data_IF_207865968800
#
_entry.id   IF_207865968800
#
_cell.length_a   1.000
_cell.length_b   1.000
_cell.length_c   1.000
_cell.angle_alpha   90.00
_cell.angle_beta   90.00
_cell.angle_gamma   90.00
#
_symmetry.space_group_name_H-M   'P 1'
#
loop_
_entity.id
_entity.type
_entity.pdbx_description
1 polymer ?
#
# COMPACT_ATOMS: atom_id res chain seq x y z
N UNK A 1 63.94 14.86 60.33
CA UNK A 1 64.89 15.85 59.51
C UNK A 1 64.86 16.02 58.18
N UNK A 2 63.58 16.62 57.71
CA UNK A 2 63.78 18.34 57.72
C UNK A 2 63.04 19.16 56.85
N UNK A 3 62.34 20.25 58.08
CA UNK A 3 62.84 21.29 58.46
C UNK A 3 62.79 22.48 57.24
N UNK A 4 61.92 22.78 56.89
CA UNK A 4 61.84 24.44 56.64
C UNK A 4 61.03 24.69 55.88
N UNK A 5 60.24 26.13 56.47
CA UNK A 5 60.10 27.18 56.94
C UNK A 5 59.52 28.22 56.05
N UNK A 6 57.71 28.79 56.08
CA UNK A 6 58.07 29.87 57.12
C UNK A 6 57.92 30.74 56.00
N UNK A 7 56.06 31.41 55.87
CA UNK A 7 55.76 33.10 56.25
C UNK A 7 54.33 33.00 56.40
N UNK A 8 54.40 33.11 57.68
CA UNK A 8 52.90 34.30 58.15
C UNK A 8 52.88 35.32 58.22
N UNK A 9 51.65 36.11 58.04
CA UNK A 9 51.17 37.00 58.41
C UNK A 9 49.55 36.79 58.61
N UNK A 10 49.68 37.00 60.51
CA UNK A 10 48.36 37.23 60.66
C UNK A 10 47.99 38.96 60.62
N UNK A 11 46.24 38.93 60.78
CA UNK A 11 45.58 39.30 61.56
C UNK A 11 44.51 39.57 61.67
N UNK A 12 43.20 39.16 62.94
CA UNK A 12 42.08 39.35 63.60
C UNK A 12 41.02 39.31 62.98
N UNK A 13 40.14 38.30 63.34
CA UNK A 13 39.39 38.87 64.91
C UNK A 13 38.12 37.55 65.22
N UNK A 14 38.17 36.92 66.18
CA UNK A 14 37.16 36.25 67.18
C UNK A 14 36.19 35.32 67.13
N UNK A 15 36.76 33.86 67.63
CA UNK A 15 35.97 33.28 68.45
C UNK A 15 34.69 32.98 68.06
N UNK A 16 34.31 31.50 68.26
CA UNK A 16 33.13 30.92 68.65
C UNK A 16 33.02 29.28 68.41
N UNK A 17 33.63 28.64 69.52
CA UNK A 17 33.29 26.74 69.63
C UNK A 17 32.72 25.86 68.69
N UNK A 18 33.92 25.03 68.46
CA UNK A 18 33.30 23.73 68.51
C UNK A 18 31.73 23.26 69.25
N UNK A 19 30.45 23.45 69.12
CA UNK A 19 29.38 22.48 69.20
C UNK A 19 29.43 21.63 68.02
N UNK A 20 30.00 20.11 68.85
CA UNK A 20 29.33 18.85 67.72
C UNK A 20 27.56 19.03 68.58
N UNK A 21 26.40 19.24 67.67
CA UNK A 21 25.39 19.04 67.97
C UNK A 21 25.25 17.63 67.66
N UNK A 22 24.56 16.98 68.63
CA UNK A 22 24.15 15.49 68.49
C UNK A 22 22.86 15.41 67.89
N UNK A 23 22.93 15.03 66.38
CA UNK A 23 21.62 14.64 65.61
C UNK A 23 21.09 13.88 66.53
N UNK A 24 19.58 14.81 67.03
CA UNK A 24 18.08 14.24 67.51
C UNK A 24 17.94 12.78 66.86
N UNK A 25 17.84 11.86 67.59
CA UNK A 25 17.23 10.51 67.50
C UNK A 25 15.49 10.29 67.00
N UNK A 26 15.43 11.14 66.66
CA UNK A 26 13.49 11.91 65.51
C UNK A 26 13.82 12.30 63.99
N UNK A 27 15.06 12.10 63.47
CA UNK A 27 14.73 12.01 62.49
C UNK A 27 14.40 11.00 61.80
N UNK A 28 13.40 10.33 61.77
CA UNK A 28 12.46 9.07 61.19
C UNK A 28 13.29 8.97 60.05
N UNK A 29 14.20 8.13 59.79
CA UNK A 29 14.83 7.78 58.52
C UNK A 29 13.03 6.42 58.04
N UNK A 30 11.84 7.60 57.03
CA UNK A 30 11.56 7.33 56.59
C UNK A 30 11.44 6.48 55.33
N UNK A 31 11.48 4.96 55.64
CA UNK A 31 11.22 4.00 54.53
C UNK A 31 11.94 2.58 55.65
N UNK A 32 10.67 1.84 55.65
CA UNK A 32 10.70 0.25 55.96
C UNK A 32 9.59 -0.41 54.38
N UNK A 33 10.44 -0.51 54.05
CA UNK A 33 9.71 -1.52 52.76
C UNK A 33 9.20 -2.85 53.50
N UNK A 34 7.98 -2.85 53.15
CA UNK A 34 7.39 -4.55 53.12
C UNK A 34 6.28 -5.04 51.63
N UNK A 35 7.45 -5.76 51.22
CA UNK A 35 7.31 -6.09 49.87
C UNK A 35 6.34 -7.04 49.54
N UNK A 36 5.61 -7.47 48.57
CA UNK A 36 4.43 -8.51 48.88
C UNK A 36 3.14 -8.08 49.05
N UNK A 37 2.39 -8.39 47.85
CA UNK A 37 1.21 -7.80 48.12
C UNK A 37 0.77 -6.25 46.39
N UNK A 38 0.76 -7.00 45.29
CA UNK A 38 0.54 -8.00 44.88
C UNK A 38 1.64 -9.55 45.77
N UNK A 39 2.82 -9.34 45.26
CA UNK A 39 3.68 -8.04 45.12
C UNK A 39 4.05 -7.28 43.92
N UNK A 40 4.01 -5.92 44.33
CA UNK A 40 5.04 -4.84 44.25
C UNK A 40 6.12 -4.94 43.04
N UNK A 41 6.24 -4.14 41.65
CA UNK A 41 7.56 -3.78 40.85
C UNK A 41 7.40 -2.23 41.25
N UNK A 42 7.38 -1.18 42.70
CA UNK A 42 7.73 -0.41 43.04
C UNK A 42 9.09 0.28 42.15
N UNK A 43 8.85 0.41 41.46
CA UNK A 43 10.06 1.90 40.92
C UNK A 43 9.89 3.03 41.63
N UNK A 44 10.39 2.60 42.78
CA UNK A 44 10.76 4.27 43.34
C UNK A 44 11.40 5.15 43.22
N UNK A 45 10.80 6.60 42.59
CA UNK A 45 11.59 7.77 41.49
C UNK A 45 11.24 8.67 42.52
N UNK A 46 11.93 9.21 43.73
CA UNK A 46 11.80 9.94 44.12
C UNK A 46 11.42 11.68 43.04
N UNK A 47 10.81 12.46 43.83
CA UNK A 47 10.44 13.46 43.00
C UNK A 47 11.66 14.69 43.52
N UNK A 48 12.46 15.53 43.20
CA UNK A 48 13.24 16.37 43.43
C UNK A 48 12.30 17.35 43.80
N UNK A 49 11.87 17.95 44.85
CA UNK A 49 11.31 19.44 45.27
C UNK A 49 12.59 19.53 46.62
N UNK A 50 12.13 21.18 46.37
CA UNK A 50 13.37 21.46 47.16
C UNK A 50 12.82 20.99 49.14
N UNK A 51 14.16 21.09 49.54
CA UNK A 51 14.36 20.47 51.09
C UNK A 51 13.43 20.57 52.18
N UNK A 52 12.06 20.93 51.78
CA UNK A 52 10.98 21.73 52.50
C UNK A 52 9.73 20.78 52.40
N UNK A 53 9.69 19.58 51.41
CA UNK A 53 8.07 19.75 50.63
C UNK A 53 7.85 18.13 50.89
N UNK A 54 6.50 17.81 51.61
CA UNK A 54 5.72 16.78 52.04
C UNK A 54 4.13 16.16 50.82
N UNK A 55 4.78 16.39 49.80
CA UNK A 55 4.00 15.62 48.78
C UNK A 55 4.22 14.73 48.11
N UNK A 56 2.94 13.57 47.86
CA UNK A 56 3.55 12.25 47.18
C UNK A 56 2.61 12.22 45.92
N UNK A 57 3.25 11.52 45.02
CA UNK A 57 2.70 11.55 43.61
C UNK A 57 2.90 10.07 43.47
N UNK A 58 2.15 9.50 42.09
CA UNK A 58 2.06 8.29 41.97
C UNK A 58 3.43 7.58 40.82
N UNK A 59 3.25 8.88 40.33
CA UNK A 59 4.38 8.33 39.39
C UNK A 59 5.22 9.57 38.84
N UNK A 60 6.64 9.46 38.82
CA UNK A 60 7.96 10.63 38.00
C UNK A 60 7.57 10.86 36.95
N UNK A 61 7.15 10.85 36.08
CA UNK A 61 6.92 10.74 34.53
C UNK A 61 5.23 10.05 34.03
N UNK A 62 4.73 10.87 33.39
CA UNK A 62 3.00 10.18 33.25
C UNK A 62 3.28 10.29 31.12
N UNK A 63 2.87 9.10 30.88
CA UNK A 63 2.39 8.98 29.39
C UNK A 63 0.99 9.21 29.40
N UNK A 64 0.86 10.71 28.78
CA UNK A 64 -0.87 10.67 28.31
C UNK A 64 -1.26 9.83 26.39
N UNK A 65 -1.80 9.49 26.59
CA UNK A 65 -2.86 9.09 25.36
C UNK A 65 -3.93 9.59 24.84
N UNK A 66 -3.48 10.27 23.53
CA UNK A 66 -4.35 11.23 23.13
C UNK A 66 -5.69 10.42 22.93
N UNK A 67 -7.03 11.30 23.52
CA UNK A 67 -8.72 10.68 23.35
C UNK A 67 -8.81 9.62 24.65
N UNK A 68 -7.74 9.53 25.44
CA UNK A 68 -8.15 8.37 26.85
C UNK A 68 -7.44 9.26 27.91
N UNK A 69 -8.78 9.34 28.92
CA UNK A 69 -9.10 9.88 29.77
C UNK A 69 -7.84 8.87 30.91
N UNK A 70 -6.99 9.51 31.36
CA UNK A 70 -6.07 8.61 32.91
C UNK A 70 -6.44 9.52 33.91
N UNK A 71 -6.47 8.42 35.19
CA UNK A 71 -6.35 8.81 36.44
C UNK A 71 -5.50 8.99 37.31
N UNK A 72 -4.89 9.38 37.70
CA UNK A 72 -3.63 10.27 38.64
C UNK A 72 -3.57 10.89 39.87
N UNK A 73 -3.23 10.37 41.02
CA UNK A 73 -3.69 10.58 42.32
C UNK A 73 -2.65 11.06 43.29
N UNK A 74 -2.97 12.00 44.62
CA UNK A 74 -2.29 13.08 45.02
C UNK A 74 -2.43 12.59 46.76
N UNK A 75 -1.90 12.84 47.48
CA UNK A 75 -1.83 13.00 48.99
C UNK A 75 -1.18 13.50 49.39
N UNK A 76 -1.07 13.96 50.84
CA UNK A 76 -0.01 14.56 51.52
C UNK A 76 0.98 13.58 52.71
N UNK A 77 2.13 13.66 52.75
CA UNK A 77 2.55 12.80 53.74
C UNK A 77 2.48 13.03 55.12
N UNK A 78 2.25 14.02 55.73
CA UNK A 78 2.48 14.82 57.23
C UNK A 78 0.81 15.55 57.20
N UNK A 79 0.52 15.11 58.82
CA UNK A 79 -0.92 15.91 59.00
C UNK A 79 -0.84 17.35 58.62
N UNK A 80 -1.74 18.06 57.70
CA UNK A 80 -1.33 19.73 57.98
C UNK A 80 -1.76 20.31 59.31
N UNK A 81 -1.48 21.20 59.78
CA UNK A 81 -2.34 22.28 60.16
C UNK A 81 -3.76 23.19 60.17
N UNK A 82 -3.69 23.32 58.68
CA UNK A 82 -4.71 23.95 57.86
C UNK A 82 -4.52 23.56 56.77
N UNK A 83 -6.04 23.29 56.00
CA UNK A 83 -6.58 22.91 54.42
C UNK A 83 -5.32 23.32 54.03
N UNK A 84 -4.83 22.22 52.87
CA UNK A 84 -4.08 22.58 51.55
C UNK A 84 -4.93 22.03 50.44
N UNK A 85 -4.94 23.18 49.41
CA UNK A 85 -5.33 23.34 48.05
C UNK A 85 -4.30 22.85 47.08
N UNK A 86 -3.92 22.04 46.43
CA UNK A 86 -3.13 22.13 45.18
C UNK A 86 -3.97 22.50 43.76
N UNK A 87 -3.47 23.45 43.38
CA UNK A 87 -3.90 24.00 42.05
C UNK A 87 -2.93 23.80 40.75
N UNK A 88 -3.42 23.46 39.93
CA UNK A 88 -2.50 22.66 38.38
C UNK A 88 -2.30 23.64 37.81
N UNK A 89 -1.33 23.97 36.49
CA UNK A 89 -1.19 24.80 35.69
C UNK A 89 -0.82 23.76 34.85
N UNK A 90 -0.86 23.70 33.28
CA UNK A 90 -0.61 23.27 32.59
C UNK A 90 -0.72 23.93 31.02
N UNK A 91 -0.39 23.46 30.05
CA UNK A 91 -0.44 23.87 28.42
C UNK A 91 -1.27 23.31 27.55
N UNK A 92 -1.06 21.97 27.68
CA UNK A 92 -1.33 20.78 26.85
C UNK A 92 -2.25 19.76 27.09
N UNK A 93 -2.71 19.94 28.43
CA UNK A 93 -3.86 19.25 29.18
C UNK A 93 -4.99 20.04 29.07
N UNK A 94 -6.19 19.65 28.93
CA UNK A 94 -7.86 19.55 29.40
C UNK A 94 -7.71 20.49 30.77
N UNK A 95 -8.59 21.01 30.86
CA UNK A 95 -9.01 22.26 32.20
C UNK A 95 -9.54 21.10 33.95
N UNK A 96 -8.50 21.06 34.28
CA UNK A 96 -7.98 20.30 35.81
C UNK A 96 -8.55 20.82 36.88
N UNK A 97 -9.00 20.55 37.74
CA UNK A 97 -9.74 21.11 39.08
C UNK A 97 -8.51 20.77 40.25
N UNK A 98 -8.69 22.16 40.78
CA UNK A 98 -8.42 22.12 42.37
C UNK A 98 -8.42 20.79 43.45
N UNK A 99 -7.78 20.00 43.93
CA UNK A 99 -7.70 19.11 44.80
C UNK A 99 -7.74 19.87 46.33
N UNK A 100 -8.42 19.29 47.53
CA UNK A 100 -8.35 19.94 48.60
C UNK A 100 -7.99 18.52 49.73
N UNK A 101 -6.86 19.16 50.38
CA UNK A 101 -6.78 18.32 51.80
C UNK A 101 -6.83 18.88 53.19
N UNK A 102 -7.59 18.37 53.61
CA UNK A 102 -7.66 18.77 55.11
C UNK A 102 -7.19 17.55 56.19
N UNK A 103 -7.03 18.36 57.85
CA UNK A 103 -6.14 17.70 58.61
C UNK A 103 -6.89 16.11 58.62
N UNK A 104 -7.98 16.10 57.81
CA UNK A 104 -8.96 14.86 58.43
C UNK A 104 -8.42 13.73 57.16
N UNK A 105 -8.32 14.09 56.05
CA UNK A 105 -8.40 12.97 54.47
C UNK A 105 -6.79 13.53 54.37
N UNK A 106 -5.91 13.84 54.74
CA UNK A 106 -4.93 14.02 54.30
C UNK A 106 -4.04 13.11 53.66
N UNK A 107 -3.91 11.94 54.03
CA UNK A 107 -3.59 10.80 53.80
C UNK A 107 -4.45 9.92 52.58
N UNK A 108 -5.77 10.21 52.64
CA UNK A 108 -6.73 9.59 51.52
C UNK A 108 -6.24 9.98 50.36
N UNK A 109 -5.80 9.17 49.31
CA UNK A 109 -5.55 9.51 47.51
C UNK A 109 -6.94 10.35 46.74
N UNK A 110 -6.91 11.23 46.47
CA UNK A 110 -7.45 11.96 45.86
C UNK A 110 -6.84 11.74 44.26
N UNK A 111 -7.90 11.89 43.39
CA UNK A 111 -7.79 11.30 41.75
C UNK A 111 -8.22 12.86 41.22
N UNK A 112 -7.39 13.26 39.62
CA UNK A 112 -7.58 13.81 38.83
C UNK A 112 -7.47 13.34 37.82
N UNK A 113 -8.55 13.82 36.84
CA UNK A 113 -8.52 13.37 35.35
C UNK A 113 -7.43 14.05 34.48
N UNK A 114 -6.59 13.18 33.83
CA UNK A 114 -5.89 13.57 32.97
C UNK A 114 -5.81 13.38 31.65
N UNK A 115 -5.98 14.51 30.44
CA UNK A 115 -6.36 14.10 28.89
C UNK A 115 -5.56 15.28 28.12
N UNK A 116 -4.90 14.47 27.27
CA UNK A 116 -4.18 14.95 26.42
C UNK A 116 -4.73 15.93 25.53
N UNK A 117 -4.55 17.42 25.20
CA UNK A 117 -5.41 18.35 24.39
C UNK A 117 -4.49 18.47 22.85
N UNK A 118 -3.17 17.99 22.77
CA UNK A 118 -2.49 17.52 21.73
C UNK A 118 -2.35 16.31 21.08
N UNK A 119 -1.94 16.15 19.29
CA UNK A 119 -2.49 15.12 18.73
C UNK A 119 -0.68 14.66 18.22
N UNK A 120 0.28 15.69 18.20
CA UNK A 120 1.39 15.79 18.13
C UNK A 120 2.36 15.07 18.84
N UNK A 121 3.63 14.81 18.54
CA UNK A 121 4.90 14.43 19.43
C UNK A 121 5.32 15.20 20.09
N UNK A 122 5.06 15.46 21.73
CA UNK A 122 4.85 16.25 22.15
C UNK A 122 5.39 16.32 23.67
N UNK A 123 6.18 16.95 24.52
CA UNK A 123 5.94 16.93 26.40
C UNK A 123 5.41 18.27 26.18
N UNK A 124 4.75 18.23 27.83
CA UNK A 124 4.68 19.00 28.82
C UNK A 124 4.70 19.13 30.02
N UNK A 125 4.52 20.01 30.61
CA UNK A 125 4.67 19.79 32.13
C UNK A 125 3.32 20.22 32.76
N UNK A 126 3.09 19.61 33.91
CA UNK A 126 1.98 19.69 34.83
C UNK A 126 2.36 20.63 36.30
N UNK A 127 2.24 21.59 36.19
CA UNK A 127 3.11 22.23 37.39
C UNK A 127 1.84 22.29 38.57
N UNK A 128 2.41 22.18 39.67
CA UNK A 128 1.12 21.65 41.40
C UNK A 128 1.94 22.77 41.96
N UNK A 129 0.59 23.08 42.41
CA UNK A 129 0.94 24.56 43.69
C UNK A 129 0.31 24.18 44.78
N UNK A 130 0.63 24.34 45.61
CA UNK A 130 0.34 24.21 47.20
C UNK A 130 -0.32 25.46 47.89
N UNK A 131 -1.49 25.83 48.42
CA UNK A 131 -1.85 26.99 48.91
C UNK A 131 -2.30 26.52 50.24
N UNK A 132 -2.07 27.25 51.53
CA UNK A 132 -2.06 26.90 52.56
C UNK A 132 -1.86 28.11 53.94
N UNK A 133 -2.95 27.81 54.69
CA UNK A 133 -2.35 28.58 56.63
C UNK A 133 -1.60 27.62 56.77
N UNK A 134 -0.78 26.98 56.68
CA UNK A 134 -0.24 25.98 57.16
C UNK A 134 1.46 26.05 56.44
N UNK A 135 2.32 26.97 57.04
CA UNK A 135 3.47 27.65 56.54
C UNK A 135 4.49 26.29 56.02
N UNK A 136 4.12 24.86 56.71
CA UNK A 136 4.86 23.51 55.71
C UNK A 136 4.60 23.70 54.32
N UNK A 137 3.35 23.76 53.68
CA UNK A 137 2.82 23.81 52.65
C UNK A 137 2.19 25.10 51.56
N UNK A 138 2.36 25.95 52.49
CA UNK A 138 2.22 27.40 51.97
C UNK A 138 3.28 27.78 50.41
N UNK A 139 2.86 27.92 49.49
CA UNK A 139 3.47 27.93 48.39
C UNK A 139 4.73 26.78 47.97
N UNK A 140 4.15 25.84 48.16
CA UNK A 140 4.79 24.98 48.04
C UNK A 140 4.83 24.44 46.27
N UNK A 141 6.06 24.50 45.49
CA UNK A 141 5.73 23.95 44.08
C UNK A 141 6.48 22.77 43.29
N UNK A 142 6.08 22.33 42.28
CA UNK A 142 6.75 20.97 41.67
C UNK A 142 6.08 21.22 40.30
N UNK A 143 6.49 20.17 39.91
CA UNK A 143 6.56 20.39 38.20
C UNK A 143 6.56 18.77 37.46
N UNK A 144 5.12 17.98 36.91
CA UNK A 144 5.60 16.48 36.49
C UNK A 144 5.61 16.77 35.05
N UNK A 145 6.71 15.96 34.06
CA UNK A 145 6.51 15.62 32.83
C UNK A 145 5.93 15.49 32.35
N UNK A 146 5.09 15.95 31.42
CA UNK A 146 3.91 14.70 31.00
C UNK A 146 4.44 14.82 29.30
N UNK A 147 4.26 13.32 28.67
CA UNK A 147 4.54 12.72 27.29
C UNK A 147 3.66 12.40 26.97
N UNK A 148 3.02 13.08 25.58
CA UNK A 148 2.04 13.09 25.10
C UNK A 148 2.51 12.11 24.21
N UNK A 149 1.61 11.15 23.68
CA UNK A 149 1.34 10.07 22.86
C UNK A 149 -0.10 9.54 21.95
N UNK A 150 0.17 9.86 20.80
CA UNK A 150 -1.17 9.12 19.48
C UNK A 150 -0.36 8.56 18.78
N UNK A 151 -0.69 7.61 18.59
CA UNK A 151 -0.61 6.23 17.12
C UNK A 151 -1.68 7.36 16.31
N UNK A 152 -0.92 7.88 14.99
CA UNK A 152 -1.64 8.79 13.96
C UNK A 152 -1.42 8.55 12.38
N UNK A 153 -2.12 7.66 11.87
CA UNK A 153 -2.11 7.43 10.69
C UNK A 153 -2.80 8.53 9.37
N UNK A 154 -2.08 8.57 8.48
CA UNK A 154 -2.77 9.37 7.78
C UNK A 154 -2.41 9.16 5.97
N UNK A 155 -3.04 9.03 5.04
CA UNK A 155 -2.77 8.64 3.77
C UNK A 155 -2.43 10.20 2.69
N UNK A 156 -2.16 10.76 2.30
CA UNK A 156 -2.41 12.00 1.74
C UNK A 156 -3.16 11.15 0.48
N UNK A 157 -4.97 11.60 0.48
CA UNK A 157 -5.65 10.92 -0.48
C UNK A 157 -6.76 9.57 0.43
N UNK A 158 -8.23 9.69 -0.33
CA UNK A 158 -8.95 8.35 0.24
C UNK A 158 -9.29 7.65 -0.82
N UNK A 159 -8.79 7.56 -2.15
CA UNK A 159 -9.15 6.97 -3.26
C UNK A 159 -8.11 7.24 -4.42
N UNK A 160 -7.66 5.56 -5.12
CA UNK A 160 -6.38 5.65 -5.69
C UNK A 160 -6.95 4.91 -6.75
N UNK A 161 -6.34 5.15 -8.26
CA UNK A 161 -6.55 4.58 -9.44
C UNK A 161 -5.73 3.99 -9.49
N UNK A 162 -4.72 2.70 -9.42
CA UNK A 162 -3.72 1.73 -10.00
C UNK A 162 -4.42 1.21 -11.52
N UNK A 163 -3.03 0.94 -12.28
CA UNK A 163 -3.33 -0.16 -13.56
C UNK A 163 -2.79 -1.41 -14.04
N UNK A 164 -3.71 -2.27 -13.94
CA UNK A 164 -2.93 -3.56 -13.99
C UNK A 164 -1.47 -3.81 -14.66
N UNK A 165 -0.57 -4.40 -14.47
CA UNK A 165 1.26 -4.94 -14.53
C UNK A 165 1.64 -4.16 -14.71
N UNK A 166 1.18 -2.81 -14.38
CA UNK A 166 1.87 -1.15 -14.04
C UNK A 166 2.66 -1.16 -12.58
N UNK A 167 3.66 -0.70 -12.70
CA UNK A 167 4.10 0.05 -11.02
C UNK A 167 3.43 0.71 -10.68
N UNK A 168 2.61 0.19 -9.11
CA UNK A 168 1.75 1.14 -8.67
C UNK A 168 2.49 2.38 -8.09
N UNK A 169 1.78 3.80 -7.86
CA UNK A 169 2.69 5.01 -7.30
C UNK A 169 3.01 4.46 -6.15
N UNK A 170 3.99 4.93 -5.22
CA UNK A 170 4.11 4.47 -3.65
C UNK A 170 2.69 5.07 -2.87
N UNK A 171 2.44 4.66 -2.07
CA UNK A 171 1.70 5.56 -1.07
C UNK A 171 2.57 5.16 0.11
N UNK A 172 2.64 7.03 0.61
CA UNK A 172 3.71 6.85 1.93
C UNK A 172 2.54 7.45 2.67
N UNK A 173 2.37 6.86 3.88
CA UNK A 173 1.36 7.34 5.00
C UNK A 173 2.36 8.48 5.98
N UNK A 174 1.71 9.77 6.51
CA UNK A 174 2.35 10.75 7.37
C UNK A 174 1.87 9.80 8.48
N UNK A 175 2.93 9.47 9.73
CA UNK A 175 2.96 8.88 10.89
C UNK A 175 3.13 9.93 12.35
N UNK A 176 2.24 10.12 13.07
CA UNK A 176 2.55 11.44 14.14
C UNK A 176 3.59 10.45 14.77
N UNK A 177 3.79 9.16 14.93
CA UNK A 177 4.80 8.72 16.02
C UNK A 177 4.84 7.54 15.41
N UNK A 178 6.47 7.25 15.91
CA UNK A 178 6.72 5.95 15.98
C UNK A 178 5.86 4.48 16.15
N UNK A 179 5.90 3.71 15.53
CA UNK A 179 4.79 2.85 14.86
C UNK A 179 5.96 1.34 15.23
N UNK A 180 5.26 0.27 15.94
CA UNK A 180 5.75 -1.22 15.78
C UNK A 180 5.84 -2.19 14.96
N UNK A 181 4.25 -1.45 13.98
CA UNK A 181 3.56 -2.77 13.35
C UNK A 181 2.30 -2.11 12.51
N UNK A 182 2.39 -2.56 11.36
CA UNK A 182 0.70 -2.03 10.32
C UNK A 182 0.32 -3.30 10.28
N UNK A 183 -1.17 -3.62 10.01
CA UNK A 183 -1.78 -4.33 9.20
C UNK A 183 -3.28 -3.69 8.13
N UNK A 184 -3.48 -4.62 6.89
CA UNK A 184 -4.31 -4.03 6.29
C UNK A 184 -5.85 -5.05 6.16
N UNK A 185 -7.09 -4.78 6.21
CA UNK A 185 -7.95 -5.61 5.43
C UNK A 185 -9.38 -5.14 5.11
N UNK A 186 -9.46 -5.77 3.97
CA UNK A 186 -9.01 -6.88 3.70
C UNK A 186 -7.19 -7.42 3.16
N UNK A 187 -6.96 -8.07 2.47
CA UNK A 187 -5.84 -8.50 2.50
C UNK A 187 -5.72 -7.74 0.64
N UNK A 188 -4.53 -6.88 0.61
CA UNK A 188 -4.11 -5.94 -0.29
C UNK A 188 -4.41 -7.13 -2.23
N UNK A 189 -4.80 -6.41 -3.27
CA UNK A 189 -5.08 -7.13 -4.27
C UNK A 189 -3.40 -7.57 -4.79
N UNK A 190 -3.19 -8.63 -5.55
CA UNK A 190 -2.19 -9.60 -5.71
C UNK A 190 -0.96 -8.64 -6.25
N UNK A 191 -0.11 -8.79 -6.02
CA UNK A 191 1.22 -8.04 -6.16
C UNK A 191 1.52 -6.60 -5.88
N UNK A 192 0.63 -6.22 -4.71
CA UNK A 192 0.33 -4.91 -3.67
C UNK A 192 1.19 -5.45 -2.44
N UNK A 193 2.21 -5.17 -1.74
CA UNK A 193 2.72 -4.97 -0.69
C UNK A 193 2.20 -3.90 0.72
N UNK A 194 1.86 -4.38 1.48
CA UNK A 194 2.14 -3.49 3.15
C UNK A 194 3.79 -3.98 3.57
N UNK A 195 4.38 -2.35 3.49
CA UNK A 195 5.31 -2.57 4.67
C UNK A 195 5.23 -2.62 5.80
N UNK A 196 4.71 -3.98 6.43
CA UNK A 196 3.96 -3.59 7.81
C UNK A 196 5.15 -2.78 9.11
N UNK A 197 6.12 -2.49 8.95
CA UNK A 197 6.68 -0.75 9.59
C UNK A 197 6.95 -0.01 9.72
N UNK A 198 6.86 0.81 7.94
CA UNK A 198 6.61 1.59 7.95
C UNK A 198 4.71 2.28 7.80
N UNK A 199 3.79 1.27 7.06
CA UNK A 199 2.92 1.53 6.65
C UNK A 199 3.08 1.75 5.18
N UNK A 200 4.06 1.42 4.41
CA UNK A 200 4.10 1.75 2.53
C UNK A 200 3.26 0.86 2.20
N UNK A 201 2.76 1.09 1.47
CA UNK A 201 1.74 0.46 0.20
C UNK A 201 2.52 0.83 -1.40
N UNK A 202 2.61 -0.24 -1.50
CA UNK A 202 3.68 -0.35 -3.44
C UNK A 202 3.62 -1.80 -3.71
N UNK A 203 4.34 -1.95 -5.17
CA UNK A 203 3.94 -3.18 -5.86
C UNK A 203 3.46 -2.74 -7.33
N UNK A 204 3.02 -4.20 -7.87
CA UNK A 204 2.44 -4.03 -9.13
C UNK A 204 1.44 -4.99 -9.35
N UNK A 205 0.44 -4.40 -9.52
CA UNK A 205 -1.36 -5.45 -9.03
C UNK A 205 -0.99 -6.17 -10.22
N UNK A 206 -1.35 -7.52 -10.41
CA UNK A 206 -1.35 -8.10 -11.50
C UNK A 206 -3.05 -8.81 -11.83
N UNK A 207 -3.95 -8.45 -10.37
CA UNK A 207 -5.50 -8.56 -11.38
C UNK A 207 -6.32 -7.15 -10.90
N UNK A 208 -6.56 -7.11 -11.97
CA UNK A 208 -8.39 -5.89 -12.17
C UNK A 208 -9.07 -6.12 -11.03
N UNK A 209 -8.98 -4.90 -10.16
CA UNK A 209 -10.42 -5.08 -9.23
C UNK A 209 -11.79 -3.72 -9.08
N UNK A 210 -12.68 -3.99 -8.79
CA UNK A 210 -13.63 -2.93 -8.37
C UNK A 210 -12.89 -2.24 -7.42
N UNK A 211 -13.32 -0.77 -7.19
CA UNK A 211 -12.84 0.36 -6.37
C UNK A 211 -13.06 -0.95 -4.35
N UNK A 212 -12.24 -0.78 -4.18
CA UNK A 212 -12.51 -1.72 -2.65
C UNK A 212 -11.92 -0.59 -1.44
N UNK A 213 -12.52 -0.81 -0.01
CA UNK A 213 -12.24 0.21 0.60
C UNK A 213 -11.58 -1.27 1.93
N UNK A 214 -10.16 -0.33 1.73
CA UNK A 214 -8.99 -0.79 3.35
C UNK A 214 -9.04 -0.01 4.61
N UNK A 215 -9.06 -0.95 5.45
CA UNK A 215 -8.36 -0.14 6.57
C UNK A 215 -7.09 -0.75 7.01
N UNK A 216 -6.55 0.12 7.30
CA UNK A 216 -5.09 0.16 7.31
C UNK A 216 -4.95 0.96 8.76
N UNK A 217 -4.60 -0.49 9.53
CA UNK A 217 -4.58 -0.36 11.44
C UNK A 217 -2.26 -0.23 11.78
N UNK A 218 -2.44 0.88 11.86
CA UNK A 218 -0.89 1.32 12.30
C UNK A 218 -1.36 1.01 14.06
N UNK A 219 -0.02 0.35 14.26
CA UNK A 219 -0.38 0.20 15.96
C UNK A 219 1.30 0.40 16.83
N UNK A 220 1.61 1.20 17.65
CA UNK A 220 2.52 0.90 18.81
C UNK A 220 3.03 0.06 19.93
N UNK A 221 2.42 -1.06 19.64
CA UNK A 221 2.05 -2.81 20.67
C UNK A 221 1.24 -2.11 21.80
N UNK A 222 0.88 -0.80 22.13
CA UNK A 222 -0.34 -0.22 23.36
C UNK A 222 -1.44 0.01 22.58
N UNK A 223 -0.99 1.25 21.89
CA UNK A 223 -2.38 1.74 20.87
C UNK A 223 -2.51 1.40 19.23
N UNK A 224 -3.82 1.91 19.17
CA UNK A 224 -3.71 1.50 16.99
C UNK A 224 -4.70 2.98 16.73
N UNK A 225 -4.00 3.46 15.69
CA UNK A 225 -4.98 4.30 14.48
C UNK A 225 -5.16 3.68 13.81
N UNK A 226 -5.90 4.10 12.92
CA UNK A 226 -6.85 3.33 11.35
C UNK A 226 -7.09 4.28 10.61
N UNK A 227 -6.75 3.94 9.39
CA UNK A 227 -7.39 5.06 8.04
C UNK A 227 -7.66 3.75 7.12
N UNK A 228 -9.03 4.69 6.33
CA UNK A 228 -9.27 4.10 5.37
C UNK A 228 -8.98 4.46 4.16
N UNK A 229 -8.58 3.15 3.13
CA UNK A 229 -8.73 3.99 1.76
C UNK A 229 -8.96 3.24 0.58
N UNK A 230 -9.76 3.77 -0.61
CA UNK A 230 -10.14 2.83 -1.63
C UNK A 230 -9.32 2.49 -2.55
N UNK A 231 -8.94 1.41 -2.92
CA UNK A 231 -8.22 1.34 -4.21
C UNK A 231 -8.50 0.39 -5.52
N UNK A 232 -8.67 1.23 -6.39
CA UNK A 232 -9.10 -0.03 -8.12
C UNK A 232 -8.43 -0.11 -8.31
N UNK A 233 -8.16 -1.02 -8.95
CA UNK A 233 -7.43 -1.74 -10.32
C UNK A 233 -7.95 -1.87 -11.10
N UNK A 234 -7.72 -0.66 -12.36
CA UNK A 234 -7.98 -1.09 -13.75
C UNK A 234 -7.31 -2.06 -14.52
N UNK A 235 -8.47 -2.57 -15.70
CA UNK A 235 -7.39 -3.73 -16.52
C UNK A 235 -6.59 -3.32 -17.28
N UNK A 236 -5.94 -4.08 -17.49
CA UNK A 236 -4.87 -3.90 -18.66
C UNK A 236 -5.89 -4.09 -19.63
N UNK A 237 -5.57 -3.81 -21.04
CA UNK A 237 -6.41 -3.81 -22.23
C UNK A 237 -5.12 -3.58 -23.46
N UNK A 238 -5.38 -4.38 -24.57
CA UNK A 238 -4.93 -4.80 -25.73
C UNK A 238 -5.24 -4.08 -27.26
N UNK A 239 -4.70 -3.53 -27.87
CA UNK A 239 -5.16 -3.10 -28.79
C UNK A 239 -5.05 -3.86 -29.92
N UNK A 240 -6.30 -4.26 -31.00
CA UNK A 240 -6.39 -4.61 -32.11
C UNK A 240 -6.90 -3.72 -32.89
N UNK A 241 -6.57 -3.57 -34.61
CA UNK A 241 -6.44 -3.15 -35.66
C UNK A 241 -6.56 -3.86 -36.77
N UNK A 242 -7.11 -3.10 -38.11
CA UNK A 242 -7.17 -3.67 -39.34
C UNK A 242 -5.84 -2.56 -40.02
N UNK A 243 -5.17 -3.40 -40.90
CA UNK A 243 -4.19 -2.17 -41.67
C UNK A 243 -4.73 -1.49 -42.18
N UNK A 244 -4.80 -0.46 -42.82
CA UNK A 244 -4.80 0.84 -43.58
C UNK A 244 -4.52 0.06 -45.15
N UNK A 245 -3.53 -0.54 -45.27
CA UNK A 245 -2.67 -1.10 -46.39
C UNK A 245 -3.52 -2.48 -46.37
N UNK A 246 -3.86 -2.94 -48.01
CA UNK A 246 -3.97 -4.59 -47.80
C UNK A 246 -2.86 -4.93 -49.36
N UNK A 247 -2.35 -6.53 -48.74
CA UNK A 247 -1.44 -7.29 -49.03
C UNK A 247 -1.88 -8.41 -49.96
N UNK A 248 -0.63 -9.35 -50.91
CA UNK A 248 -1.09 -10.05 -51.12
C UNK A 248 -0.62 -11.25 -50.58
N UNK A 249 -0.63 -12.72 -50.48
CA UNK A 249 -0.40 -13.43 -49.75
C UNK A 249 1.22 -13.85 -49.48
N UNK A 250 2.15 -12.71 -49.91
CA UNK A 250 3.35 -13.19 -49.58
C UNK A 250 3.67 -12.33 -48.74
N UNK A 251 4.00 -12.48 -47.54
CA UNK A 251 4.06 -11.32 -46.34
C UNK A 251 5.63 -11.38 -45.90
N UNK A 252 5.80 -12.49 -46.06
CA UNK A 252 7.16 -12.42 -45.48
C UNK A 252 8.32 -11.41 -45.96
N UNK A 253 8.43 -10.80 -47.10
CA UNK A 253 9.64 -9.66 -47.15
C UNK A 253 10.90 -9.95 -46.98
N UNK A 254 11.69 -9.20 -46.42
CA UNK A 254 12.58 -9.07 -46.01
C UNK A 254 12.94 -10.03 -44.45
N UNK A 255 11.53 -10.01 -43.97
CA UNK A 255 11.90 -11.17 -42.54
C UNK A 255 12.24 -12.27 -42.45
N UNK A 256 12.61 -13.05 -41.41
CA UNK A 256 12.84 -14.51 -41.98
C UNK A 256 11.13 -15.42 -42.08
N UNK A 257 10.39 -15.10 -41.79
CA UNK A 257 9.14 -16.08 -42.57
C UNK A 257 8.24 -14.91 -42.91
N UNK A 258 7.12 -15.60 -43.26
CA UNK A 258 5.98 -15.46 -43.24
C UNK A 258 5.42 -14.50 -42.53
N UNK A 259 4.88 -14.85 -40.91
CA UNK A 259 4.63 -14.19 -40.03
C UNK A 259 5.65 -13.53 -39.43
N UNK A 260 6.51 -13.56 -39.55
CA UNK A 260 7.44 -12.10 -39.04
C UNK A 260 7.14 -10.86 -39.98
N UNK A 261 7.32 -11.66 -41.37
CA UNK A 261 7.11 -10.17 -42.44
C UNK A 261 5.51 -9.61 -42.17
N UNK A 262 4.68 -10.13 -42.21
CA UNK A 262 3.49 -9.63 -41.48
C UNK A 262 3.17 -8.86 -40.36
N UNK A 263 4.05 -9.15 -39.16
CA UNK A 263 4.43 -8.46 -37.65
C UNK A 263 5.02 -6.87 -38.15
N UNK A 264 6.39 -6.89 -39.31
CA UNK A 264 6.81 -5.40 -39.55
C UNK A 264 5.69 -4.91 -40.57
N UNK A 265 4.74 -5.83 -40.96
CA UNK A 265 3.86 -4.56 -41.95
C UNK A 265 2.79 -3.87 -41.00
N UNK A 266 2.73 -4.86 -39.79
CA UNK A 266 1.72 -4.27 -38.95
C UNK A 266 2.32 -2.88 -37.94
N UNK A 267 3.48 -3.08 -37.79
CA UNK A 267 4.68 -2.00 -37.09
C UNK A 267 4.39 -1.00 -37.51
N UNK A 268 4.30 -0.75 -38.78
CA UNK A 268 4.73 0.26 -39.84
C UNK A 268 3.68 1.02 -40.63
N UNK A 269 2.13 0.04 -40.45
CA UNK A 269 0.69 0.52 -40.91
C UNK A 269 0.87 1.67 -40.45
N UNK A 270 -0.11 2.77 -41.13
CA UNK A 270 -0.56 4.05 -40.82
C UNK A 270 -1.50 3.88 -39.70
N UNK A 271 -1.83 2.99 -39.24
CA UNK A 271 -3.75 3.34 -38.64
C UNK A 271 -2.39 2.17 -37.08
N UNK A 272 -1.49 2.36 -37.20
CA UNK A 272 -0.85 1.32 -35.75
C UNK A 272 -0.79 2.33 -34.85
N UNK A 273 -1.73 1.77 -33.53
CA UNK A 273 -2.18 2.71 -32.32
C UNK A 273 -1.01 2.90 -31.29
N UNK A 274 -0.10 3.98 -31.55
CA UNK A 274 0.69 4.59 -30.05
C UNK A 274 2.07 4.33 -30.26
N UNK A 275 2.95 3.63 -29.07
CA UNK A 275 4.38 3.45 -29.08
C UNK A 275 4.22 1.52 -29.22
N UNK A 276 3.29 0.97 -29.13
CA UNK A 276 3.20 -0.73 -28.80
C UNK A 276 3.96 -1.60 -30.05
N UNK A 277 3.89 -2.73 -29.42
CA UNK A 277 4.27 -3.67 -30.80
C UNK A 277 3.15 -4.31 -31.29
N UNK A 278 3.10 -4.56 -31.86
CA UNK A 278 2.26 -5.58 -33.02
C UNK A 278 2.40 -6.97 -33.20
N UNK A 279 1.79 -8.13 -33.61
CA UNK A 279 1.61 -9.44 -34.54
C UNK A 279 0.30 -9.27 -35.11
N UNK A 280 0.86 -9.83 -36.25
CA UNK A 280 -0.41 -10.35 -37.50
C UNK A 280 -1.03 -11.77 -36.83
N UNK A 281 -2.86 -11.23 -36.66
CA UNK A 281 -2.99 -12.37 -36.39
C UNK A 281 -3.39 -13.73 -37.47
N UNK A 282 -2.57 -14.39 -37.54
CA UNK A 282 -2.43 -15.60 -38.78
C UNK A 282 -1.68 -16.70 -38.20
N UNK A 283 -1.86 -17.62 -38.63
CA UNK A 283 -1.43 -18.72 -38.70
C UNK A 283 -0.39 -19.59 -39.69
N UNK A 284 0.66 -20.46 -40.01
CA UNK A 284 1.50 -20.80 -40.57
C UNK A 284 1.53 -22.44 -39.99
N UNK A 285 0.62 -22.63 -39.07
CA UNK A 285 1.15 -24.33 -38.36
C UNK A 285 2.65 -24.38 -37.97
N UNK A 286 3.36 -23.48 -38.56
CA UNK A 286 4.60 -23.88 -38.04
C UNK A 286 5.76 -22.67 -37.14
N UNK A 287 5.44 -21.31 -37.56
CA UNK A 287 6.46 -20.40 -37.37
C UNK A 287 5.22 -19.87 -36.20
N UNK A 288 3.90 -19.78 -37.08
CA UNK A 288 2.91 -19.23 -35.68
C UNK A 288 1.85 -20.04 -35.84
N UNK A 289 1.22 -20.80 -34.29
CA UNK A 289 0.34 -21.35 -34.49
C UNK A 289 -0.71 -20.87 -33.16
N UNK A 290 -1.58 -21.01 -33.30
CA UNK A 290 -3.03 -20.90 -31.81
C UNK A 290 -2.90 -22.39 -31.28
N UNK A 291 -3.10 -22.99 -31.93
CA UNK A 291 -3.81 -24.43 -31.83
C UNK A 291 -2.93 -25.58 -32.56
N UNK A 292 -2.83 -26.93 -31.78
CA UNK A 292 -2.65 -27.89 -32.54
C UNK A 292 -4.07 -29.39 -32.16
N UNK A 293 -4.36 -28.69 -31.92
CA UNK A 293 -5.60 -29.64 -30.97
C UNK A 293 -6.59 -28.39 -30.86
N UNK A 294 -8.45 -29.01 -31.03
CA UNK A 294 -9.48 -28.56 -31.26
C UNK A 294 -9.77 -27.13 -29.92
N UNK A 295 -9.62 -26.06 -30.18
CA UNK A 295 -9.62 -25.21 -29.32
C UNK A 295 -8.91 -25.37 -28.29
N UNK A 296 -7.02 -25.71 -28.68
CA UNK A 296 -5.82 -26.09 -27.75
C UNK A 296 -6.23 -26.94 -26.43
N UNK A 297 -7.16 -28.45 -26.61
CA UNK A 297 -7.00 -29.09 -25.88
C UNK A 297 -6.05 -29.58 -24.87
N UNK A 298 -5.03 -29.32 -25.40
CA UNK A 298 -3.81 -29.56 -24.75
C UNK A 298 -3.09 -28.73 -23.62
N UNK A 299 -4.38 -27.75 -23.82
CA UNK A 299 -3.66 -25.84 -22.78
C UNK A 299 -3.02 -24.91 -24.02
N UNK A 300 -2.56 -23.80 -23.56
CA UNK A 300 -1.64 -23.02 -24.07
C UNK A 300 -0.14 -23.40 -24.57
N UNK A 301 0.28 -24.63 -23.54
CA UNK A 301 1.65 -25.10 -24.61
C UNK A 301 1.54 -25.57 -26.21
N UNK A 302 0.38 -25.52 -26.62
CA UNK A 302 0.38 -25.74 -27.64
C UNK A 302 0.95 -24.62 -28.60
N UNK A 303 0.82 -23.21 -28.42
CA UNK A 303 1.22 -22.01 -28.93
C UNK A 303 2.33 -21.96 -28.91
N UNK A 304 2.50 -21.83 -30.37
CA UNK A 304 3.74 -20.93 -31.20
C UNK A 304 4.05 -19.97 -31.58
N UNK A 305 4.55 -18.83 -31.19
CA UNK A 305 4.51 -17.39 -31.63
C UNK A 305 3.37 -17.06 -31.45
N UNK A 306 2.40 -16.96 -30.25
CA UNK A 306 1.18 -16.71 -30.40
C UNK A 306 0.26 -15.69 -30.16
N UNK A 307 -0.69 -14.71 -30.50
CA UNK A 307 -0.77 -13.29 -30.51
C UNK A 307 -0.98 -12.75 -29.85
N UNK A 308 -2.22 -13.54 -29.15
CA UNK A 308 -3.02 -13.40 -28.27
C UNK A 308 -2.98 -14.04 -27.01
N UNK A 309 -2.56 -12.93 -25.91
CA UNK A 309 -2.06 -13.28 -24.43
C UNK A 309 -3.24 -14.17 -23.66
N UNK A 310 -2.64 -15.18 -22.91
CA UNK A 310 -4.07 -15.89 -21.59
C UNK A 310 -4.40 -14.60 -21.11
N UNK A 311 -5.88 -14.88 -20.74
CA UNK A 311 -6.64 -13.84 -19.92
C UNK A 311 -6.87 -12.57 -20.25
N UNK A 312 -6.19 -11.98 -20.98
CA UNK A 312 -6.33 -10.71 -21.84
C UNK A 312 -7.33 -10.34 -22.29
N UNK A 313 -7.72 -8.88 -21.66
CA UNK A 313 -8.81 -7.89 -22.77
C UNK A 313 -8.48 -7.11 -23.92
N UNK A 314 -9.13 -7.22 -24.83
CA UNK A 314 -8.81 -6.84 -26.74
C UNK A 314 -9.85 -6.10 -26.82
N UNK A 315 -9.59 -4.94 -26.88
CA UNK A 315 -9.84 -3.87 -27.71
C UNK A 315 -10.21 -3.50 -29.32
N UNK A 316 -10.91 -2.82 -29.76
CA UNK A 316 -10.78 -2.06 -30.70
C UNK A 316 -9.75 -0.75 -31.13
N UNK A 317 -9.28 -0.76 -31.70
CA UNK A 317 -7.95 0.69 -31.33
C UNK A 317 -8.59 2.05 -31.51
N UNK A 318 -9.43 2.14 -32.70
CA UNK A 318 -9.95 3.30 -33.02
C UNK A 318 -10.98 3.88 -31.95
N UNK A 319 -11.59 3.17 -31.57
CA UNK A 319 -13.01 3.50 -30.26
C UNK A 319 -13.00 2.78 -29.36
N UNK A 320 -12.19 1.80 -28.73
CA UNK A 320 -11.97 1.50 -27.54
C UNK A 320 -13.09 0.11 -27.25
N UNK A 321 -13.94 0.12 -28.13
CA UNK A 321 -15.13 -1.00 -28.08
C UNK A 321 -14.43 -2.30 -27.53
N UNK A 322 -14.97 -2.85 -26.42
CA UNK A 322 -14.59 -4.06 -26.09
C UNK A 322 -14.86 -5.36 -27.15
N UNK A 323 -13.66 -5.72 -27.32
CA UNK A 323 -13.72 -7.00 -28.71
C UNK A 323 -13.65 -8.23 -28.09
N UNK A 324 -13.18 -8.93 -27.00
CA UNK A 324 -13.55 -10.08 -26.49
C UNK A 324 -12.53 -10.09 -25.33
N UNK A 325 -11.88 -11.16 -24.15
CA UNK A 325 -11.52 -11.80 -22.96
C UNK A 325 -11.07 -13.00 -23.51
N UNK A 326 -9.67 -13.03 -23.63
CA UNK A 326 -8.84 -14.11 -24.12
C UNK A 326 -9.14 -15.33 -22.94
N UNK A 327 -9.46 -16.37 -22.93
CA UNK A 327 -9.35 -17.87 -21.83
C UNK A 327 -7.60 -18.13 -21.78
N UNK A 328 -7.83 -18.90 -20.90
CA UNK A 328 -6.54 -19.93 -20.25
C UNK A 328 -5.41 -20.23 -21.59
N UNK A 329 -5.95 -20.53 -22.64
CA UNK A 329 -5.02 -20.56 -23.36
C UNK A 329 -4.90 -19.54 -24.65
N UNK A 330 -5.23 -18.68 -24.28
CA UNK A 330 -4.63 -17.39 -25.59
C UNK A 330 -5.72 -17.38 -26.86
N UNK A 331 -6.99 -17.83 -26.46
CA UNK A 331 -8.06 -18.38 -28.15
C UNK A 331 -8.96 -17.71 -27.04
N UNK A 332 -9.98 -17.66 -28.18
CA UNK A 332 -11.77 -17.63 -27.74
C UNK A 332 -12.30 -19.18 -28.08
N UNK A 333 -13.34 -19.81 -26.99
CA UNK A 333 -13.58 -21.04 -27.60
C UNK A 333 -14.49 -20.73 -28.86
N UNK A 334 -14.26 -21.36 -29.59
CA UNK A 334 -15.11 -21.84 -30.69
C UNK A 334 -16.19 -23.89 -30.59
N UNK A 335 -17.07 -23.96 -31.65
CA UNK A 335 -17.71 -22.58 -32.20
C UNK A 335 -18.85 -21.97 -30.83
N UNK A 336 -18.79 -20.38 -31.32
CA UNK A 336 -20.19 -20.29 -30.46
C UNK A 336 -20.18 -18.87 -31.59
N UNK A 337 -22.12 -19.01 -31.24
CA UNK A 337 -22.45 -18.19 -32.44
C UNK A 337 -22.21 -16.52 -32.24
N UNK A 338 -21.33 -16.29 -31.08
CA UNK A 338 -20.99 -14.99 -30.87
C UNK A 338 -19.45 -14.54 -30.31
N UNK A 339 -18.96 -15.06 -30.78
CA UNK A 339 -17.41 -15.06 -30.15
C UNK A 339 -16.62 -13.73 -29.92
N UNK A 340 -17.14 -12.80 -30.70
CA UNK A 340 -16.86 -11.49 -30.33
C UNK A 340 -18.05 -10.25 -29.56
N UNK A 341 -17.59 -9.56 -29.17
CA UNK A 341 -18.39 -8.91 -28.26
C UNK A 341 -19.11 -8.05 -29.24
N UNK A 342 -18.13 -7.55 -29.59
CA UNK A 342 -17.99 -6.45 -30.75
C UNK A 342 -17.43 -6.71 -32.14
N UNK A 343 -17.92 -6.29 -33.53
CA UNK A 343 -16.78 -6.97 -34.76
C UNK A 343 -15.40 -6.25 -34.45
N UNK A 344 -14.51 -6.51 -35.67
CA UNK A 344 -13.45 -5.58 -35.45
C UNK A 344 -13.44 -4.25 -36.35
N UNK A 345 -14.35 -4.29 -37.11
CA UNK A 345 -14.87 -2.83 -37.86
C UNK A 345 -16.26 -2.85 -38.09
N UNK A 346 -16.94 -1.53 -38.40
CA UNK A 346 -18.24 -1.33 -38.43
C UNK A 346 -18.06 -0.70 -39.80
N UNK A 347 -19.11 -1.02 -40.77
CA UNK A 347 -19.41 -0.80 -42.19
C UNK A 347 -18.81 -2.28 -43.36
N UNK A 348 -18.47 -1.53 -44.20
CA UNK A 348 -18.15 -2.17 -45.63
C UNK A 348 -16.96 -3.42 -45.01
N UNK A 349 -17.48 -4.77 -45.50
CA UNK A 349 -16.64 -5.77 -44.57
C UNK A 349 -14.99 -5.85 -45.29
N UNK A 350 -14.02 -5.43 -44.72
CA UNK A 350 -12.95 -5.81 -45.26
C UNK A 350 -12.44 -7.50 -44.36
N UNK A 351 -12.07 -7.49 -45.52
CA UNK A 351 -11.37 -9.14 -45.28
C UNK A 351 -9.75 -9.31 -44.99
N UNK A 352 -9.22 -9.79 -44.27
CA UNK A 352 -8.06 -10.19 -43.81
C UNK A 352 -7.50 -11.50 -44.03
N UNK A 353 -6.21 -11.88 -44.34
CA UNK A 353 -5.61 -12.75 -44.23
C UNK A 353 -5.45 -13.34 -42.35
N UNK A 354 -5.69 -14.81 -42.38
CA UNK A 354 -5.92 -15.64 -41.07
C UNK A 354 -5.03 -16.64 -40.88
N UNK A 355 -5.25 -17.59 -42.36
CA UNK A 355 -4.88 -19.17 -42.47
C UNK A 355 -5.97 -19.76 -41.00
N UNK A 356 -6.68 -19.91 -40.83
CA UNK A 356 -7.74 -20.92 -39.93
C UNK A 356 -8.10 -21.79 -40.88
N UNK A 357 -8.53 -22.91 -40.05
CA UNK A 357 -9.23 -23.83 -40.52
C UNK A 357 -10.69 -23.56 -40.36
N UNK A 358 -11.76 -24.46 -41.12
CA UNK A 358 -13.09 -24.27 -41.36
C UNK A 358 -13.64 -25.24 -39.81
N UNK A 359 -13.18 -25.89 -39.86
CA UNK A 359 -13.70 -27.15 -38.93
C UNK A 359 -12.89 -27.30 -37.86
N UNK A 360 -11.64 -27.27 -38.21
CA UNK A 360 -10.67 -27.71 -36.25
C UNK A 360 -10.29 -26.39 -35.85
N UNK A 361 -10.96 -26.60 -34.86
CA UNK A 361 -11.06 -24.90 -33.99
C UNK A 361 -9.67 -24.05 -33.67
N UNK A 362 -9.11 -23.05 -33.76
CA UNK A 362 -7.86 -22.60 -33.45
C UNK A 362 -6.56 -23.07 -34.48
N UNK A 363 -6.95 -24.70 -35.47
CA UNK A 363 -5.66 -25.04 -35.54
C UNK A 363 -5.39 -24.28 -37.52
N UNK A 364 -4.28 -24.28 -37.54
CA UNK A 364 -3.87 -24.21 -38.91
C UNK A 364 -5.23 -25.41 -39.89
N UNK A 365 -5.58 -24.70 -41.28
CA UNK A 365 -6.67 -25.28 -42.44
C UNK A 365 -5.47 -26.59 -42.85
N UNK A 366 -5.29 -28.05 -41.49
CA UNK A 366 -4.97 -29.13 -42.15
C UNK A 366 -4.99 -30.11 -43.12
N UNK A 367 -6.20 -29.57 -44.00
CA UNK A 367 -6.74 -30.22 -44.83
C UNK A 367 -5.80 -29.95 -46.12
N UNK A 368 -5.05 -28.50 -46.45
CA UNK A 368 -4.19 -28.19 -47.64
C UNK A 368 -2.84 -27.02 -46.76
N UNK A 369 -1.82 -27.84 -47.11
CA UNK A 369 -0.81 -27.05 -46.70
C UNK A 369 -0.14 -25.58 -47.60
N UNK A 370 -1.24 -24.85 -48.04
CA UNK A 370 -1.77 -23.46 -49.18
C UNK A 370 -2.33 -22.94 -48.83
N UNK A 371 -3.46 -22.94 -47.21
CA UNK A 371 -4.24 -22.00 -46.91
C UNK A 371 -3.51 -21.16 -45.80
N UNK A 372 -2.16 -20.63 -45.66
CA UNK A 372 -1.44 -19.55 -45.82
C UNK A 372 -0.86 -19.27 -47.02
N UNK A 373 -1.25 -19.52 -47.91
CA UNK A 373 -0.05 -19.01 -48.88
C UNK A 373 1.65 -19.52 -48.97
N UNK A 374 1.63 -20.94 -48.92
CA UNK A 374 2.90 -21.44 -48.80
C UNK A 374 3.64 -20.66 -47.48
N UNK A 375 2.71 -20.94 -46.08
CA UNK A 375 3.47 -20.17 -45.03
C UNK A 375 3.54 -18.76 -45.07
N UNK A 376 3.00 -17.54 -45.74
CA UNK A 376 3.17 -16.81 -46.40
C UNK A 376 3.86 -16.06 -47.03
N UNK A 377 4.64 -17.00 -48.23
CA UNK A 377 5.80 -17.01 -48.33
C UNK A 377 5.39 -16.82 -50.41
N UNK A 378 4.15 -16.85 -50.71
CA UNK A 378 3.71 -16.62 -52.24
C UNK A 378 2.94 -15.83 -52.35
N UNK A 379 2.81 -15.07 -53.41
CA UNK A 379 1.94 -14.51 -54.26
C UNK A 379 1.05 -14.90 -55.35
N UNK A 380 1.28 -16.46 -55.43
CA UNK A 380 1.07 -17.20 -56.93
C UNK A 380 -0.46 -17.00 -56.97
N UNK A 381 -0.89 -16.90 -58.36
CA UNK A 381 -2.26 -17.74 -58.49
C UNK A 381 -2.79 -18.64 -58.00
N UNK A 382 -3.74 -19.33 -57.69
CA UNK A 382 -3.64 -20.53 -56.87
C UNK A 382 -5.27 -20.45 -56.43
N UNK A 383 -5.56 -21.79 -57.35
CA UNK A 383 -6.92 -22.04 -57.32
C UNK A 383 -7.94 -21.95 -56.04
N UNK A 384 -9.49 -21.51 -56.46
CA UNK A 384 -9.75 -21.37 -54.85
C UNK A 384 -10.68 -21.77 -54.07
N UNK A 385 -10.25 -23.03 -54.77
CA UNK A 385 -10.78 -24.05 -53.68
C UNK A 385 -9.96 -25.14 -52.55
N UNK A 386 -8.81 -24.83 -53.28
CA UNK A 386 -7.45 -25.99 -52.77
C UNK A 386 -5.93 -25.27 -52.21
N UNK A 387 -6.20 -24.25 -53.05
CA UNK A 387 -4.38 -23.41 -52.71
C UNK A 387 -4.02 -22.48 -52.43
N UNK A 388 -4.75 -22.16 -51.54
CA UNK A 388 -4.40 -20.03 -51.01
C UNK A 388 -5.24 -19.88 -49.77
N UNK A 389 -4.85 -18.58 -49.73
CA UNK A 389 -5.54 -18.21 -48.05
C UNK A 389 -6.46 -18.42 -47.27
N UNK A 390 -6.22 -18.75 -46.28
CA UNK A 390 -7.65 -17.85 -45.37
C UNK A 390 -7.85 -16.55 -45.44
N UNK A 391 -9.41 -15.99 -44.98
CA UNK A 391 -9.41 -14.69 -44.77
C UNK A 391 -10.27 -14.68 -43.60
N UNK A 392 -10.36 -14.09 -42.73
CA UNK A 392 -11.33 -13.35 -41.65
C UNK A 392 -12.25 -12.48 -42.29
N UNK A 393 -13.24 -12.05 -41.68
CA UNK A 393 -13.97 -10.48 -42.23
C UNK A 393 -14.58 -9.80 -40.86
N UNK A 394 -14.05 -8.57 -40.81
CA UNK A 394 -14.01 -7.52 -40.19
C UNK A 394 -15.50 -7.23 -39.66
N UNK A 395 -16.49 -7.43 -40.26
CA UNK A 395 -17.99 -6.72 -39.58
C UNK A 395 -18.81 -7.69 -39.29
N UNK A 396 -18.16 -9.10 -38.73
CA UNK A 396 -18.84 -10.10 -37.98
C UNK A 396 -18.56 -10.69 -36.50
N UNK A 397 -19.35 -11.33 -35.71
CA UNK A 397 -19.04 -11.42 -34.70
C UNK A 397 -19.08 -13.04 -34.31
N UNK A 398 -19.06 -13.80 -34.83
CA UNK A 398 -19.18 -15.31 -35.32
C UNK A 398 -17.63 -15.42 -35.49
N UNK A 399 -18.03 -17.22 -35.38
CA UNK A 399 -16.95 -17.67 -36.26
C UNK A 399 -16.33 -16.82 -37.62
N UNK A 400 -17.21 -16.41 -38.50
CA UNK A 400 -16.66 -15.98 -39.85
C UNK A 400 -15.70 -14.88 -39.74
N UNK A 401 -15.26 -14.18 -38.47
CA UNK A 401 -14.61 -13.04 -37.98
C UNK A 401 -13.31 -13.36 -38.04
N UNK A 402 -12.78 -14.67 -37.74
CA UNK A 402 -11.23 -15.19 -37.99
C UNK A 402 -11.39 -16.67 -39.77
N UNK A 403 -12.61 -16.74 -39.99
CA UNK A 403 -12.12 -17.73 -41.48
C UNK A 403 -14.00 -17.94 -42.04
N UNK A 404 -13.54 -16.95 -42.93
CA UNK A 404 -14.87 -16.41 -44.11
C UNK A 404 -14.97 -16.92 -45.11
N UNK A 405 -15.38 -18.30 -45.72
CA UNK A 405 -15.63 -18.97 -47.09
C UNK A 405 -14.55 -19.39 -47.02
N UNK A 406 -14.57 -19.82 -48.08
CA UNK A 406 -13.43 -21.09 -48.83
C UNK A 406 -11.89 -19.85 -49.05
N UNK A 407 -10.99 -20.94 -49.36
CA UNK A 407 -9.67 -20.21 -49.64
C UNK A 407 -9.80 -19.11 -50.72
N UNK A 408 -8.74 -18.05 -50.31
CA UNK A 408 -8.88 -17.33 -51.47
C UNK A 408 -7.30 -17.27 -52.31
N UNK A 409 -7.02 -16.96 -53.55
CA UNK A 409 -6.16 -16.73 -54.25
C UNK A 409 -4.89 -15.66 -53.53
N UNK A 410 -3.49 -16.62 -53.65
CA UNK A 410 -2.48 -15.53 -52.69
C UNK A 410 -2.26 -14.26 -53.80
N UNK A 411 -2.52 -14.05 -55.27
CA UNK A 411 -2.50 -12.85 -55.90
C UNK A 411 -3.42 -12.01 -55.32
N UNK A 412 -4.12 -11.95 -54.45
CA UNK A 412 -5.51 -11.65 -53.88
C UNK A 412 -5.06 -10.46 -53.00
N UNK A 413 -5.56 -9.19 -53.09
CA UNK A 413 -5.42 -8.24 -51.83
C UNK A 413 -5.81 -8.23 -50.05
N UNK A 414 -5.12 -8.72 -49.32
CA UNK A 414 -6.30 -8.17 -48.38
C UNK A 414 -5.58 -7.75 -47.48
N UNK A 415 -6.52 -7.33 -46.09
CA UNK A 415 -5.87 -6.66 -45.00
C UNK A 415 -5.15 -7.19 -44.00
N UNK A 416 -4.81 -6.96 -43.00
CA UNK A 416 -3.76 -7.51 -41.75
C UNK A 416 -4.47 -7.36 -40.64
N UNK A 417 -4.96 -8.31 -39.68
CA UNK A 417 -5.70 -8.03 -38.54
C UNK A 417 -4.05 -7.93 -37.65
N UNK A 418 -3.69 -6.90 -36.39
CA UNK A 418 -2.46 -6.20 -35.97
C UNK A 418 -3.40 -6.70 -34.81
N UNK A 419 -2.78 -7.29 -33.83
CA UNK A 419 -2.67 -7.32 -32.23
C UNK A 419 -1.66 -6.65 -31.82
N UNK A 420 -1.56 -6.23 -30.61
CA UNK A 420 -1.06 -5.08 -29.70
C UNK A 420 -0.21 -6.39 -28.62
N UNK A 421 0.91 -6.77 -28.25
CA UNK A 421 1.87 -7.68 -27.56
C UNK A 421 1.97 -6.82 -26.17
#
# INVERSE_FOLDING_TARGET
MYKRMVRMISFLLALGFLSCNPVNGRDEYLLTLVNGMNPTTAVTTSFTIGTSSKINVTSASVILYFGTPQLFGFSLVSPPTANVTLAFTNSKLNAIGNLTFTPANYSTIQTITLTSNTQLMESSSLSVTATSADTNYSGVSGSITINHRNVNIVYTGSSFIFKEDDSAPTLNPVLGFPITNCSVAPALPNGLSLNTSTCVISGTPTDSQAGTTYTITATDGTNTDTENITIRITPTVYRIFITATSYDGNLQGAAANGPAGADLKCNSDANTPGTGTYKAMLTDGTNRNACSTDNCGGGAGENIDWVIQSGRIYIRANDAASLFTANASGIINAPAANMLSQSFASGTTKYFWTGFAQTNYWQEATAQTTNSCNNWTTNANTATASEGGRVGASNTTDYTAFRSGSGRSCDTFYYILCVEQ
#
